data_IF_427186598849
#
_entry.id   IF_427186598849
#
_cell.length_a   1.000
_cell.length_b   1.000
_cell.length_c   1.000
_cell.angle_alpha   90.00
_cell.angle_beta   90.00
_cell.angle_gamma   90.00
#
_symmetry.space_group_name_H-M   'P 1'
#
loop_
_entity.id
_entity.type
_entity.pdbx_description
1 polymer ?
#
# COMPACT_ATOMS: atom_id res chain seq x y z
N UNK A 1 29.55 6.71 14.68
CA UNK A 1 28.58 6.87 13.66
C UNK A 1 27.23 6.00 13.58
N UNK A 2 26.27 6.84 13.32
CA UNK A 2 25.09 6.30 13.38
C UNK A 2 24.60 5.76 11.47
N UNK A 3 24.59 4.47 11.73
CA UNK A 3 24.43 3.93 10.19
C UNK A 3 23.28 4.05 9.82
N UNK A 4 22.90 4.72 8.27
CA UNK A 4 21.93 4.92 7.58
C UNK A 4 21.44 3.65 7.04
N UNK A 5 19.82 3.50 7.63
CA UNK A 5 19.20 2.62 7.04
C UNK A 5 18.42 2.42 5.64
N UNK A 6 19.22 1.45 4.98
CA UNK A 6 18.73 1.46 3.43
C UNK A 6 18.46 0.01 3.08
N UNK A 7 16.84 -0.69 2.60
CA UNK A 7 16.83 -1.88 1.53
C UNK A 7 17.37 -2.09 1.17
N UNK A 8 18.26 -1.46 0.37
CA UNK A 8 18.89 -1.93 -1.38
C UNK A 8 20.07 -2.06 -0.66
N UNK A 9 20.66 -2.96 -0.76
CA UNK A 9 22.48 -3.96 -0.87
C UNK A 9 23.04 -3.10 -1.26
N UNK A 10 24.35 -2.99 -0.73
CA UNK A 10 25.62 -2.27 -0.85
C UNK A 10 25.94 -3.01 -1.92
N UNK A 11 25.92 -5.15 -1.55
CA UNK A 11 26.86 -5.76 -2.75
C UNK A 11 25.70 -6.50 -2.69
N UNK A 12 25.25 -7.48 -4.34
CA UNK A 12 24.79 -8.35 -4.16
C UNK A 12 25.67 -9.63 -4.36
N UNK A 13 25.64 -10.52 -3.87
CA UNK A 13 26.43 -11.63 -3.67
C UNK A 13 25.39 -12.64 -4.11
N UNK A 14 26.33 -13.65 -5.19
CA UNK A 14 25.92 -14.94 -6.11
C UNK A 14 25.56 -15.54 -4.65
N UNK A 15 24.25 -16.49 -5.28
CA UNK A 15 24.08 -18.03 -4.00
C UNK A 15 22.94 -17.11 -3.11
N UNK A 16 22.85 -15.48 -2.63
CA UNK A 16 22.03 -15.30 -1.87
C UNK A 16 20.30 -15.27 -2.35
N UNK A 17 19.52 -15.02 -0.69
CA UNK A 17 18.15 -14.55 -1.62
C UNK A 17 18.19 -13.04 -1.27
N UNK A 18 17.34 -12.49 -2.18
CA UNK A 18 16.81 -11.05 -2.06
C UNK A 18 15.03 -11.11 -2.88
N UNK A 19 14.55 -9.72 -2.43
CA UNK A 19 13.40 -9.39 -3.19
C UNK A 19 13.83 -8.51 -4.25
N UNK A 20 13.01 -9.47 -5.31
CA UNK A 20 12.80 -8.70 -6.77
C UNK A 20 11.61 -7.92 -6.46
N UNK A 21 11.71 -6.90 -7.22
CA UNK A 21 10.52 -5.90 -6.90
C UNK A 21 10.68 -4.71 -8.65
N UNK A 22 10.34 -4.87 -9.36
CA UNK A 22 9.91 -4.30 -10.58
C UNK A 22 8.69 -3.18 -10.72
N UNK A 23 9.84 -1.70 -11.07
CA UNK A 23 9.21 -0.67 -11.61
C UNK A 23 7.86 -0.59 -12.13
N UNK A 24 7.62 -1.50 -12.60
CA UNK A 24 6.66 -1.45 -13.53
C UNK A 24 5.69 -2.16 -13.34
N UNK A 25 5.80 -3.57 -12.40
CA UNK A 25 4.79 -4.18 -11.64
C UNK A 25 4.26 -3.63 -10.40
N UNK A 26 5.52 -3.54 -9.54
CA UNK A 26 5.56 -3.31 -7.95
C UNK A 26 5.74 -4.77 -7.15
N UNK A 27 5.67 -5.74 -8.35
CA UNK A 27 5.42 -6.88 -7.25
C UNK A 27 6.58 -6.92 -6.20
N UNK A 28 6.89 -7.15 -5.55
CA UNK A 28 7.75 -7.79 -4.69
C UNK A 28 7.84 -9.46 -4.69
N UNK A 29 8.75 -10.16 -4.85
CA UNK A 29 8.90 -11.65 -5.44
C UNK A 29 10.27 -12.16 -4.52
N UNK A 30 10.27 -12.97 -3.93
CA UNK A 30 11.92 -13.73 -3.32
C UNK A 30 12.17 -14.10 -4.79
N UNK A 31 13.60 -13.81 -4.43
CA UNK A 31 14.07 -14.14 -5.89
C UNK A 31 15.98 -14.64 -5.28
N UNK A 32 16.72 -15.54 -5.84
CA UNK A 32 17.81 -15.97 -5.29
C UNK A 32 19.27 -15.34 -6.77
N UNK A 33 20.18 -14.78 -5.92
CA UNK A 33 21.18 -14.18 -7.16
C UNK A 33 21.91 -15.35 -7.83
N UNK A 34 21.92 -15.52 -9.08
CA UNK A 34 22.66 -16.73 -9.48
C UNK A 34 24.26 -15.88 -10.23
N UNK A 35 24.44 -14.73 -10.97
CA UNK A 35 25.50 -14.34 -11.03
C UNK A 35 25.51 -12.76 -11.63
N UNK A 36 26.72 -12.13 -11.03
CA UNK A 36 26.63 -10.41 -11.99
C UNK A 36 27.03 -10.28 -13.37
N UNK A 37 25.94 -9.96 -14.24
CA UNK A 37 26.15 -9.75 -15.18
C UNK A 37 26.97 -8.37 -15.98
N UNK A 38 26.61 -7.67 -15.12
CA UNK A 38 27.47 -5.96 -15.47
C UNK A 38 27.11 -5.45 -14.17
N UNK A 39 28.09 -4.40 -13.60
CA UNK A 39 27.85 -3.06 -12.70
C UNK A 39 26.34 -3.18 -11.96
N UNK A 40 25.44 -2.75 -12.95
CA UNK A 40 24.10 -2.80 -12.94
C UNK A 40 22.95 -3.72 -13.30
N UNK A 41 23.18 -4.85 -13.63
CA UNK A 41 22.55 -6.13 -13.91
C UNK A 41 22.93 -7.25 -13.16
N UNK A 42 21.72 -7.90 -13.11
CA UNK A 42 21.88 -9.44 -11.89
C UNK A 42 21.29 -10.50 -12.66
N UNK A 43 21.29 -11.51 -12.87
CA UNK A 43 20.53 -12.81 -13.03
C UNK A 43 19.91 -13.43 -11.88
N UNK A 44 19.03 -13.21 -11.82
CA UNK A 44 18.25 -13.89 -10.37
C UNK A 44 17.41 -15.00 -11.09
N UNK A 45 17.37 -15.63 -9.90
CA UNK A 45 15.93 -16.92 -9.83
C UNK A 45 15.06 -16.87 -9.04
N UNK A 46 13.88 -17.40 -9.30
CA UNK A 46 12.51 -17.20 -8.77
C UNK A 46 12.59 -18.89 -7.72
N UNK A 47 12.17 -18.80 -7.16
CA UNK A 47 11.50 -20.08 -5.93
C UNK A 47 11.47 -21.03 -7.07
N UNK A 48 10.46 -20.81 -8.21
CA UNK A 48 9.87 -21.53 -9.62
C UNK A 48 11.22 -21.85 -10.14
N UNK A 49 11.79 -21.40 -9.87
CA UNK A 49 13.11 -21.76 -10.95
C UNK A 49 13.33 -20.88 -12.40
N UNK A 50 12.21 -19.88 -12.14
CA UNK A 50 12.00 -19.02 -13.67
C UNK A 50 13.34 -18.00 -13.37
N UNK A 51 14.02 -17.80 -14.36
CA UNK A 51 15.45 -16.79 -14.57
C UNK A 51 15.25 -15.57 -15.19
N UNK A 52 15.56 -14.61 -14.74
CA UNK A 52 15.38 -13.47 -15.46
C UNK A 52 16.36 -12.49 -15.07
N UNK A 53 16.44 -11.25 -15.61
CA UNK A 53 16.94 -10.23 -15.07
C UNK A 53 16.87 -8.82 -14.91
N UNK A 54 17.92 -8.43 -13.70
CA UNK A 54 16.90 -7.50 -12.78
C UNK A 54 18.06 -6.44 -12.66
N UNK A 55 18.03 -4.90 -12.71
CA UNK A 55 18.99 -3.90 -12.69
C UNK A 55 18.99 -3.73 -10.47
N UNK A 56 20.23 -3.30 -10.13
CA UNK A 56 20.43 -3.11 -8.91
C UNK A 56 19.66 -2.27 -8.18
N UNK A 57 18.91 -1.51 -9.13
CA UNK A 57 17.99 -0.69 -7.93
C UNK A 57 16.59 -1.24 -7.63
N UNK A 58 16.48 -2.67 -8.40
CA UNK A 58 15.32 -3.54 -8.77
C UNK A 58 15.55 -4.56 -7.57
N UNK A 59 16.16 -4.62 -6.54
CA UNK A 59 16.70 -5.91 -6.01
C UNK A 59 16.83 -5.20 -4.32
N UNK A 60 15.79 -5.49 -3.51
CA UNK A 60 15.69 -5.46 -2.02
C UNK A 60 16.41 -6.34 -0.88
N UNK A 61 17.08 -6.35 -0.08
CA UNK A 61 17.47 -6.83 0.89
C UNK A 61 16.27 -8.06 1.77
N UNK A 62 16.51 -9.20 1.23
CA UNK A 62 15.61 -10.51 1.82
C UNK A 62 16.13 -10.74 3.08
N UNK A 63 15.94 -10.29 4.47
CA UNK A 63 16.90 -10.09 5.74
C UNK A 63 15.33 -10.96 6.75
N UNK A 64 15.35 -11.82 6.81
CA UNK A 64 14.65 -11.78 8.15
C UNK A 64 14.53 -11.41 9.52
N UNK A 65 13.75 -10.71 10.03
CA UNK A 65 13.63 -9.71 11.31
C UNK A 65 14.04 -7.89 10.77
N UNK A 66 14.67 -7.66 9.40
CA UNK A 66 14.83 -6.74 9.07
C UNK A 66 13.82 -5.72 9.00
N UNK A 67 13.81 -4.37 9.00
CA UNK A 67 12.48 -3.69 9.05
C UNK A 67 11.32 -3.67 7.81
N UNK A 68 11.44 -3.71 6.59
CA UNK A 68 11.17 -4.09 5.72
C UNK A 68 10.80 -5.45 5.50
N UNK A 69 10.87 -6.98 5.82
CA UNK A 69 10.71 -7.80 6.38
C UNK A 69 9.59 -7.88 7.19
N UNK A 70 9.90 -7.05 8.66
CA UNK A 70 8.89 -7.01 9.42
C UNK A 70 7.32 -6.48 9.00
N UNK A 71 7.58 -5.25 7.93
CA UNK A 71 6.60 -4.77 7.62
C UNK A 71 5.75 -5.46 6.22
N UNK A 72 6.49 -6.32 5.37
CA UNK A 72 5.70 -7.04 4.53
C UNK A 72 5.08 -8.33 5.38
N UNK A 73 5.58 -8.82 6.19
CA UNK A 73 4.87 -9.88 7.16
C UNK A 73 3.11 -9.31 8.10
N UNK A 74 3.42 -8.23 8.15
CA UNK A 74 1.82 -7.94 8.80
C UNK A 74 0.83 -7.50 7.48
N UNK A 75 1.27 -7.53 6.07
CA UNK A 75 0.17 -8.37 5.29
C UNK A 75 0.12 -9.46 5.14
N UNK A 76 -1.04 -9.74 5.20
CA UNK A 76 -2.22 -10.87 4.78
C UNK A 76 -1.21 -11.72 3.74
N UNK A 77 -1.21 -11.00 2.70
CA UNK A 77 -0.67 -11.51 1.53
C UNK A 77 0.96 -12.07 1.28
N UNK A 78 1.46 -11.88 2.38
CA UNK A 78 3.13 -11.49 2.35
C UNK A 78 3.37 -12.54 3.10
N UNK A 79 2.91 -12.65 4.43
CA UNK A 79 2.73 -13.51 5.53
C UNK A 79 2.30 -14.91 5.31
N UNK A 80 1.30 -14.77 4.02
CA UNK A 80 0.98 -16.35 4.19
C UNK A 80 1.55 -16.68 2.26
N UNK A 81 2.20 -16.08 1.96
CA UNK A 81 2.99 -16.27 1.11
C UNK A 81 4.01 -17.71 0.68
N UNK A 82 3.24 -18.70 -0.04
CA UNK A 82 4.12 -20.13 -0.32
C UNK A 82 5.79 -19.85 -0.57
N UNK A 83 6.06 -18.77 -1.58
CA UNK A 83 7.54 -18.51 -2.10
C UNK A 83 7.93 -18.17 -0.84
N UNK A 84 8.05 -16.93 -0.14
CA UNK A 84 8.76 -16.49 0.94
C UNK A 84 9.12 -17.13 1.82
N UNK A 85 8.01 -18.21 1.94
CA UNK A 85 7.90 -19.66 3.26
C UNK A 85 9.04 -20.60 2.57
N UNK A 86 9.43 -20.88 1.16
CA UNK A 86 10.02 -21.94 0.40
C UNK A 86 11.70 -20.94 0.95
N UNK A 87 11.45 -19.89 0.52
CA UNK A 87 13.17 -18.93 0.52
C UNK A 87 13.24 -19.33 2.41
N UNK A 88 12.56 -18.80 3.23
CA UNK A 88 12.58 -18.48 4.86
C UNK A 88 13.13 -20.29 5.19
N UNK A 89 12.71 -21.42 4.75
CA UNK A 89 13.05 -22.79 5.12
C UNK A 89 14.94 -23.15 3.89
N UNK A 90 14.55 -22.87 2.90
CA UNK A 90 16.01 -22.36 2.12
C UNK A 90 17.05 -21.95 2.67
N UNK A 91 17.14 -21.12 3.80
CA UNK A 91 17.99 -20.20 4.80
C UNK A 91 17.95 -21.03 5.78
N UNK A 92 17.41 -22.36 6.04
CA UNK A 92 17.42 -23.02 7.36
C UNK A 92 17.13 -22.07 8.70
N UNK A 93 15.91 -21.30 8.72
CA UNK A 93 15.17 -21.19 9.26
C UNK A 93 13.92 -21.66 9.68
N UNK A 94 12.99 -21.59 10.20
CA UNK A 94 11.79 -21.88 10.78
C UNK A 94 10.82 -20.83 10.46
N UNK A 95 10.03 -20.79 9.15
CA UNK A 95 9.01 -19.77 9.41
C UNK A 95 7.75 -19.34 10.19
N UNK A 96 8.05 -20.22 11.01
CA UNK A 96 7.03 -20.11 11.81
C UNK A 96 7.49 -19.26 12.85
N UNK A 97 8.18 -18.92 13.25
CA UNK A 97 9.24 -18.03 14.23
C UNK A 97 9.38 -16.63 12.93
N UNK A 98 10.05 -16.65 12.02
CA UNK A 98 10.15 -15.86 11.30
C UNK A 98 8.72 -15.04 10.20
N UNK A 99 7.80 -15.41 10.30
CA UNK A 99 7.01 -15.17 9.71
C UNK A 99 5.65 -14.28 10.63
N UNK A 100 5.80 -14.10 11.74
CA UNK A 100 5.04 -13.85 12.74
C UNK A 100 5.05 -12.14 12.98
N UNK A 101 3.37 -11.75 12.87
CA UNK A 101 3.11 -10.62 12.69
C UNK A 101 3.66 -10.05 14.09
N UNK A 102 4.69 -9.05 13.91
CA UNK A 102 5.12 -8.12 15.24
C UNK A 102 3.54 -7.30 15.66
N UNK A 103 3.46 -7.35 17.17
CA UNK A 103 2.62 -6.13 17.48
C UNK A 103 2.81 -5.17 16.86
N UNK A 104 1.28 -4.86 16.14
CA UNK A 104 1.56 -3.06 15.84
C UNK A 104 1.72 -2.35 17.18
N UNK A 105 3.13 -1.82 17.00
CA UNK A 105 3.47 -0.78 17.95
C UNK A 105 2.15 0.43 18.01
N UNK A 106 0.98 0.15 19.26
CA UNK A 106 -0.02 0.65 19.63
C UNK A 106 0.61 1.89 20.28
N UNK A 107 0.55 3.20 19.71
CA UNK A 107 1.08 4.68 19.77
C UNK A 107 0.61 5.17 20.51
N UNK A 108 1.23 5.05 22.01
CA UNK A 108 0.69 5.62 23.44
C UNK A 108 0.09 7.61 22.85
N UNK A 109 0.30 7.78 21.87
CA UNK A 109 0.24 9.53 21.73
C UNK A 109 -1.05 9.78 21.34
N UNK A 110 -1.93 10.53 21.72
CA UNK A 110 -3.38 10.87 21.86
C UNK A 110 -4.42 9.59 22.00
N UNK A 111 -4.00 8.61 22.48
CA UNK A 111 -5.11 7.66 23.21
C UNK A 111 -5.74 8.32 24.42
N UNK A 112 -5.57 9.07 25.11
CA UNK A 112 -6.12 9.87 26.18
C UNK A 112 -6.11 11.58 25.91
N UNK A 113 -6.12 12.47 24.81
CA UNK A 113 -6.62 13.59 24.11
C UNK A 113 -7.82 14.04 24.53
N UNK A 114 -8.46 14.68 25.29
CA UNK A 114 -9.23 15.55 25.48
C UNK A 114 -9.62 16.46 24.39
N UNK A 115 -11.11 17.01 24.96
CA UNK A 115 -11.70 17.49 23.68
C UNK A 115 -11.21 19.02 23.30
N UNK A 116 -10.57 19.39 24.27
CA UNK A 116 -10.17 21.05 24.15
C UNK A 116 -8.71 21.03 23.65
N UNK A 117 -7.73 20.07 24.06
CA UNK A 117 -6.30 19.68 23.21
C UNK A 117 -6.62 19.26 21.75
N UNK A 118 -7.72 18.49 22.04
CA UNK A 118 -7.93 17.81 20.16
C UNK A 118 -8.37 18.83 19.54
N UNK A 119 -8.99 20.07 19.54
CA UNK A 119 -9.70 21.38 18.85
C UNK A 119 -8.55 21.98 19.11
N UNK A 120 -7.98 22.86 19.82
CA UNK A 120 -6.78 23.51 19.78
C UNK A 120 -5.50 22.91 18.84
N UNK A 121 -5.26 21.68 19.16
CA UNK A 121 -4.36 21.22 17.98
C UNK A 121 -5.19 21.11 16.53
N UNK A 122 -6.07 20.73 16.37
CA UNK A 122 -6.35 20.21 15.19
C UNK A 122 -6.66 21.75 14.68
N UNK A 123 -7.48 22.54 15.08
CA UNK A 123 -7.15 23.59 14.25
C UNK A 123 -6.17 24.86 13.86
N UNK A 124 -5.23 24.86 15.17
CA UNK A 124 -3.83 24.70 14.69
C UNK A 124 -3.38 24.34 14.12
N UNK A 125 -3.22 23.16 13.40
CA UNK A 125 -2.74 22.76 12.21
C UNK A 125 -3.50 23.24 11.08
N UNK A 126 -4.52 23.08 10.92
CA UNK A 126 -5.55 23.48 9.68
C UNK A 126 -5.25 25.35 9.44
N UNK A 127 -4.89 25.74 10.18
CA UNK A 127 -4.58 27.51 10.29
C UNK A 127 -4.44 27.80 9.02
N UNK A 128 -4.04 27.67 8.24
CA UNK A 128 -3.69 28.14 6.74
C UNK A 128 -3.74 27.19 5.79
N UNK A 129 -4.62 26.47 5.57
CA UNK A 129 -5.32 25.80 4.71
C UNK A 129 -6.64 26.30 4.63
N UNK A 130 -6.44 26.20 3.07
CA UNK A 130 -7.41 26.72 1.83
C UNK A 130 -9.32 26.18 2.32
N UNK A 131 -9.25 25.16 3.06
CA UNK A 131 -10.42 24.99 3.53
C UNK A 131 -10.92 24.90 5.13
N UNK A 132 -10.21 25.64 5.55
CA UNK A 132 -9.96 26.20 6.99
C UNK A 132 -11.47 26.41 8.02
N UNK A 133 -12.33 26.89 7.39
CA UNK A 133 -13.57 27.06 7.49
C UNK A 133 -14.39 25.80 7.66
N UNK A 134 -14.17 24.69 6.77
CA UNK A 134 -14.56 23.70 7.03
C UNK A 134 -14.54 22.79 7.87
N UNK A 135 -12.92 22.73 8.44
CA UNK A 135 -12.34 22.32 9.10
C UNK A 135 -12.71 22.86 10.94
N UNK A 136 -13.28 24.27 10.92
CA UNK A 136 -13.45 24.61 12.44
C UNK A 136 -14.68 23.97 12.68
N UNK A 137 -15.77 24.44 11.04
CA UNK A 137 -17.33 23.42 11.65
C UNK A 137 -17.19 22.10 12.38
N UNK A 138 -16.18 21.12 11.25
CA UNK A 138 -15.95 19.76 11.85
C UNK A 138 -15.30 19.71 12.70
N UNK A 139 -14.66 20.09 13.55
CA UNK A 139 -13.80 19.91 14.84
C UNK A 139 -15.22 20.32 16.11
N UNK A 140 -16.19 21.02 16.09
CA UNK A 140 -17.32 20.81 16.67
C UNK A 140 -18.23 20.11 16.76
N UNK A 141 -18.39 19.18 15.23
CA UNK A 141 -19.64 18.43 15.04
C UNK A 141 -19.37 16.92 15.37
N UNK A 142 -20.91 16.46 15.39
CA UNK A 142 -20.72 14.92 15.58
C UNK A 142 -20.63 14.12 14.25
N UNK A 143 -20.05 12.71 14.15
CA UNK A 143 -19.40 12.24 13.05
C UNK A 143 -20.48 11.66 12.13
N UNK A 144 -20.59 12.28 10.99
CA UNK A 144 -22.43 11.88 10.56
C UNK A 144 -22.87 10.53 10.21
N UNK A 145 -23.74 10.40 10.41
CA UNK A 145 -24.87 8.95 10.19
C UNK A 145 -24.36 8.09 11.35
N UNK A 146 -23.89 8.64 12.44
CA UNK A 146 -23.46 8.45 13.80
C UNK A 146 -24.70 8.78 14.96
N UNK A 147 -24.97 8.21 15.78
CA UNK A 147 -26.11 8.51 16.92
C UNK A 147 -25.37 10.09 17.95
N UNK A 148 -24.28 10.07 17.94
CA UNK A 148 -24.09 11.16 18.96
C UNK A 148 -22.77 10.94 19.09
N UNK A 149 -21.49 10.33 18.39
CA UNK A 149 -20.23 10.13 18.46
C UNK A 149 -19.68 11.63 18.17
N UNK A 150 -19.13 11.89 18.34
CA UNK A 150 -18.39 13.40 18.39
C UNK A 150 -16.92 12.91 17.70
N UNK A 151 -16.22 13.98 16.74
CA UNK A 151 -15.26 13.98 15.84
C UNK A 151 -13.92 13.65 17.02
N UNK A 152 -13.47 14.64 18.38
CA UNK A 152 -12.53 14.39 19.12
C UNK A 152 -12.64 12.46 19.59
N UNK A 153 -14.04 12.40 20.21
CA UNK A 153 -14.15 11.21 20.48
C UNK A 153 -13.79 9.86 19.39
N UNK A 154 -14.10 10.25 18.07
CA UNK A 154 -13.70 9.12 17.33
C UNK A 154 -11.95 8.76 16.70
N UNK A 155 -11.65 10.59 16.61
CA UNK A 155 -10.28 10.15 17.11
C UNK A 155 -9.36 9.55 17.94
N UNK A 156 -10.32 9.70 19.23
CA UNK A 156 -9.13 8.84 20.29
C UNK A 156 -9.76 7.75 19.96
N UNK A 157 -10.72 7.18 20.11
CA UNK A 157 -10.65 5.30 19.67
C UNK A 157 -10.24 5.06 18.55
N UNK A 158 -10.08 5.75 17.09
CA UNK A 158 -9.12 5.02 16.73
C UNK A 158 -7.58 5.10 17.04
N UNK A 159 -6.98 6.14 17.72
CA UNK A 159 -5.85 6.24 18.45
C UNK A 159 -5.35 5.26 19.21
N UNK A 160 -6.66 4.86 20.23
CA UNK A 160 -6.07 3.79 21.13
C UNK A 160 -6.37 2.49 20.00
N UNK A 161 -6.86 2.17 19.04
CA UNK A 161 -6.54 1.26 18.19
C UNK A 161 -5.26 0.86 17.52
N UNK A 162 -3.96 2.04 17.90
CA UNK A 162 -3.03 2.15 17.04
C UNK A 162 -2.65 2.94 15.69
N UNK A 163 -4.38 3.63 15.72
CA UNK A 163 -4.50 4.66 14.39
C UNK A 163 -5.38 4.02 13.41
N UNK A 164 -5.50 4.93 12.54
CA UNK A 164 -6.47 4.38 11.22
C UNK A 164 -5.94 3.23 10.03
N UNK A 165 -4.40 3.15 10.16
CA UNK A 165 -3.85 1.73 9.19
C UNK A 165 -3.69 0.86 10.33
N UNK A 166 -4.29 0.63 11.53
CA UNK A 166 -4.20 -0.73 12.36
C UNK A 166 -5.64 -0.88 11.98
N UNK A 167 -6.43 -0.12 12.72
CA UNK A 167 -7.76 -0.25 12.60
C UNK A 167 -8.41 -0.85 11.46
N UNK A 168 -7.51 -0.95 10.55
CA UNK A 168 -8.18 -1.23 9.26
C UNK A 168 -7.32 -2.63 8.66
N UNK A 169 -6.29 -2.88 8.89
CA UNK A 169 -5.14 -4.42 8.92
C UNK A 169 -6.01 -4.94 9.67
N UNK A 170 -6.76 -4.98 10.73
CA UNK A 170 -7.26 -5.81 11.81
C UNK A 170 -9.01 -5.78 11.88
N UNK A 171 -9.02 -4.85 10.36
CA UNK A 171 -10.80 -5.19 10.21
C UNK A 171 -11.86 -4.88 11.25
N UNK A 172 -11.65 -3.64 12.24
CA UNK A 172 -11.97 -3.09 13.29
C UNK A 172 -13.30 -2.11 12.85
N UNK A 173 -13.07 -1.63 11.78
CA UNK A 173 -14.25 -0.67 11.74
C UNK A 173 -15.62 -0.80 12.19
N UNK A 174 -15.89 -2.18 11.86
CA UNK A 174 -17.69 -2.56 12.06
C UNK A 174 -17.56 -2.84 13.80
N UNK A 175 -16.53 -3.46 14.21
CA UNK A 175 -16.51 -3.87 15.15
C UNK A 175 -16.85 -2.77 16.06
N UNK A 176 -15.66 -1.72 15.53
CA UNK A 176 -15.46 -0.50 17.08
C UNK A 176 -16.76 0.66 16.63
N UNK A 177 -17.69 0.60 16.22
CA UNK A 177 -18.16 2.00 15.94
C UNK A 177 -20.57 0.98 15.32
N UNK A 178 -20.54 0.26 15.05
CA UNK A 178 -21.21 -0.50 14.97
C UNK A 178 -22.84 -0.26 15.54
N UNK A 179 -22.27 0.19 16.90
CA UNK A 179 -23.23 0.59 17.97
C UNK A 179 -23.56 1.84 17.54
N UNK A 180 -22.82 2.68 16.89
CA UNK A 180 -22.93 4.10 17.23
C UNK A 180 -23.60 4.30 15.80
N UNK A 181 -23.86 3.15 14.34
CA UNK A 181 -23.94 3.58 13.39
C UNK A 181 -24.42 2.10 12.89
N UNK A 182 -25.37 1.55 13.35
CA UNK A 182 -25.98 0.25 12.93
C UNK A 182 -26.37 0.14 11.04
N UNK A 183 -25.54 0.75 10.42
CA UNK A 183 -25.58 0.59 9.31
C UNK A 183 -24.65 -0.82 8.31
N UNK A 184 -24.74 -1.48 7.40
CA UNK A 184 -24.07 -2.06 6.57
C UNK A 184 -22.75 -1.24 5.87
N UNK A 185 -23.23 -0.62 5.65
CA UNK A 185 -21.73 0.26 5.16
C UNK A 185 -20.87 1.22 6.27
N UNK A 186 -21.26 0.70 7.13
CA UNK A 186 -20.43 1.78 9.09
C UNK A 186 -18.74 1.52 8.07
N UNK A 187 -18.06 0.52 8.18
CA UNK A 187 -17.02 0.27 7.81
C UNK A 187 -16.63 1.83 6.68
N UNK A 188 -17.41 1.17 5.87
CA UNK A 188 -17.12 2.38 4.18
C UNK A 188 -17.12 4.50 4.80
N UNK A 189 -18.35 4.07 5.31
CA UNK A 189 -18.63 5.61 5.46
C UNK A 189 -17.61 6.20 6.95
N UNK A 190 -17.58 5.61 7.87
CA UNK A 190 -16.35 6.58 8.90
C UNK A 190 -15.04 6.11 8.40
N UNK A 191 -14.52 5.38 7.87
CA UNK A 191 -13.56 5.36 7.14
C UNK A 191 -13.17 6.22 6.10
N UNK A 192 -14.09 6.81 5.38
CA UNK A 192 -13.80 7.72 4.64
C UNK A 192 -13.64 9.08 5.24
N UNK A 193 -15.00 9.38 6.02
CA UNK A 193 -14.81 10.19 6.85
C UNK A 193 -13.28 11.00 7.68
N UNK A 194 -13.06 9.75 8.42
CA UNK A 194 -11.44 9.92 9.36
C UNK A 194 -10.76 10.11 7.67
N UNK A 195 -10.64 9.48 6.90
CA UNK A 195 -9.56 9.76 5.62
C UNK A 195 -9.19 11.34 5.31
N UNK A 196 -10.67 11.95 5.26
CA UNK A 196 -10.88 13.23 4.51
C UNK A 196 -10.45 13.87 5.94
N UNK A 197 -10.52 14.22 7.10
CA UNK A 197 -10.57 15.24 8.16
C UNK A 197 -10.00 15.17 9.05
N UNK A 198 -9.50 13.24 9.46
CA UNK A 198 -8.85 13.20 10.62
C UNK A 198 -7.32 12.91 10.43
N UNK A 199 -6.92 12.00 9.29
CA UNK A 199 -6.21 11.25 8.93
C UNK A 199 -4.40 12.05 8.53
N UNK A 200 -4.87 13.22 8.37
CA UNK A 200 -3.55 14.08 7.67
C UNK A 200 -3.45 14.90 9.42
N UNK A 201 -4.21 15.13 10.19
CA UNK A 201 -3.66 15.59 11.42
C UNK A 201 -3.29 14.16 12.42
N UNK A 202 -3.99 13.27 12.28
CA UNK A 202 -3.32 11.67 12.69
C UNK A 202 -1.46 11.55 12.45
N UNK A 203 -1.52 12.13 11.53
CA UNK A 203 -0.04 11.77 10.42
C UNK A 203 0.83 12.43 11.58
N UNK A 204 0.68 14.09 11.09
CA UNK A 204 1.08 15.28 11.81
C UNK A 204 1.42 15.15 12.94
N UNK A 205 0.20 14.53 14.17
CA UNK A 205 0.72 14.57 15.51
C UNK A 205 1.79 13.34 15.71
N UNK A 206 1.71 12.40 14.66
CA UNK A 206 2.90 11.02 14.95
C UNK A 206 3.91 11.04 14.36
N UNK A 207 4.14 12.08 13.37
CA UNK A 207 5.51 12.68 13.09
C UNK A 207 6.81 13.02 13.91
N UNK A 208 6.36 13.42 15.06
CA UNK A 208 7.53 13.84 16.27
C UNK A 208 8.09 12.76 16.73
N UNK A 209 8.26 11.62 16.38
CA UNK A 209 8.70 10.54 16.66
C UNK A 209 9.74 9.76 15.57
N UNK A 210 9.47 10.44 14.56
CA UNK A 210 10.70 9.28 13.20
C UNK A 210 11.89 10.44 13.04
N UNK A 211 12.92 9.77 13.85
CA UNK A 211 14.44 10.90 13.88
C UNK A 211 14.59 10.83 12.45
N UNK A 212 14.41 12.28 11.79
CA UNK A 212 14.96 12.62 10.94
C UNK A 212 16.37 12.40 10.14
N UNK A 213 17.00 12.05 11.62
CA UNK A 213 18.59 11.72 11.23
C UNK A 213 18.82 10.31 11.27
N UNK A 214 17.79 9.50 11.10
CA UNK A 214 17.86 7.97 11.50
C UNK A 214 17.47 7.42 10.02
N UNK A 215 16.84 7.92 9.12
CA UNK A 215 16.86 8.02 7.86
C UNK A 215 16.95 8.61 6.35
N UNK A 216 17.35 7.63 6.14
CA UNK A 216 17.51 8.36 4.40
C UNK A 216 16.89 9.29 3.51
N UNK A 217 15.52 10.18 3.88
CA UNK A 217 14.87 10.10 3.08
C UNK A 217 15.05 11.31 2.03
N UNK A 218 14.80 10.89 0.74
CA UNK A 218 14.88 11.20 -0.59
C UNK A 218 14.41 12.54 -0.36
N UNK A 219 13.00 12.71 0.18
CA UNK A 219 12.26 13.70 -0.23
C UNK A 219 11.82 14.77 0.92
N UNK A 220 12.21 15.78 1.22
CA UNK A 220 11.30 16.69 2.04
C UNK A 220 9.53 17.19 2.30
N UNK A 221 9.28 16.87 3.20
CA UNK A 221 7.74 17.51 3.55
C UNK A 221 8.07 19.09 2.57
N UNK A 222 6.87 19.63 2.05
CA UNK A 222 6.27 20.20 1.06
C UNK A 222 7.23 20.25 -0.63
N UNK A 223 7.73 19.22 -0.69
CA UNK A 223 8.71 19.40 -1.74
C UNK A 223 7.83 18.66 -2.57
N UNK A 224 7.97 18.81 -4.19
CA UNK A 224 7.23 18.49 -5.33
C UNK A 224 8.07 17.44 -5.76
N UNK A 225 6.69 16.02 -6.40
CA UNK A 225 7.51 14.95 -6.62
C UNK A 225 6.48 14.66 -8.02
N UNK A 226 7.62 13.79 -9.16
CA UNK A 226 6.99 13.17 -10.18
C UNK A 226 6.99 11.80 -10.02
N UNK A 227 6.00 10.94 -10.92
CA UNK A 227 6.05 9.68 -10.30
C UNK A 227 6.51 8.79 -11.63
N UNK A 228 7.03 7.78 -11.72
CA UNK A 228 7.82 7.31 -12.59
C UNK A 228 7.12 6.04 -13.11
N UNK A 229 6.96 5.87 -14.62
CA UNK A 229 6.99 4.55 -15.46
C UNK A 229 5.47 4.74 -16.50
N UNK A 230 4.77 5.72 -16.43
CA UNK A 230 3.34 5.63 -17.59
C UNK A 230 3.65 6.72 -18.62
N UNK A 231 4.35 7.38 -19.12
CA UNK A 231 4.04 8.89 -20.05
C UNK A 231 3.16 9.97 -19.54
N UNK A 232 2.17 9.70 -18.86
CA UNK A 232 1.64 10.80 -17.83
C UNK A 232 2.45 11.47 -16.80
N UNK A 233 3.13 12.57 -16.76
CA UNK A 233 3.63 13.00 -15.37
C UNK A 233 2.89 13.82 -14.73
N UNK A 234 2.90 12.97 -13.69
CA UNK A 234 1.92 13.34 -12.52
C UNK A 234 2.61 14.40 -11.33
N UNK A 235 2.50 15.61 -11.35
CA UNK A 235 2.92 16.61 -9.57
C UNK A 235 1.98 15.92 -8.84
N UNK A 236 3.03 16.08 -7.80
CA UNK A 236 2.23 15.99 -6.35
C UNK A 236 3.26 16.47 -5.13
N UNK A 237 2.90 16.96 -3.95
CA UNK A 237 3.39 17.14 -3.19
C UNK A 237 3.16 16.94 -1.62
N UNK A 238 4.69 16.33 -1.43
CA UNK A 238 5.20 15.79 0.03
C UNK A 238 4.49 15.76 1.10
N UNK A 239 3.57 15.41 2.01
CA UNK A 239 2.75 15.87 3.05
C UNK A 239 3.73 15.38 4.40
N UNK A 240 3.56 14.02 3.95
CA UNK A 240 4.07 12.89 5.53
C UNK A 240 5.12 12.17 5.02
N UNK A 241 6.00 11.26 5.57
CA UNK A 241 7.19 10.80 5.30
C UNK A 241 7.36 9.80 6.99
N UNK A 242 7.52 8.55 6.20
CA UNK A 242 8.01 7.02 6.89
C UNK A 242 8.75 6.24 6.36
N UNK A 243 9.61 5.41 7.34
CA UNK A 243 10.29 4.35 6.72
C UNK A 243 9.69 3.31 7.18
N UNK A 244 9.15 2.26 6.21
CA UNK A 244 8.91 0.67 6.42
C UNK A 244 9.81 -0.07 5.63
N UNK A 245 11.04 -0.05 6.01
CA UNK A 245 11.87 -0.99 5.38
C UNK A 245 12.32 -0.27 3.82
N UNK A 246 11.81 0.67 3.51
CA UNK A 246 11.37 1.42 2.25
C UNK A 246 10.87 2.60 2.52
N UNK A 247 11.79 4.03 2.06
CA UNK A 247 10.85 5.37 2.69
C UNK A 247 9.53 5.29 1.48
N UNK A 248 8.75 5.68 2.18
CA UNK A 248 7.31 5.71 2.14
C UNK A 248 6.81 7.40 2.34
N UNK A 249 6.04 7.94 1.17
CA UNK A 249 5.87 9.43 1.02
C UNK A 249 4.11 9.43 1.10
N UNK A 250 3.84 10.16 1.84
CA UNK A 250 1.92 10.69 1.68
C UNK A 250 2.41 11.67 0.85
N UNK A 251 1.68 11.70 -0.37
CA UNK A 251 1.86 12.59 -1.66
C UNK A 251 0.57 13.37 -1.72
N UNK A 252 0.30 14.38 -1.86
CA UNK A 252 -1.27 15.32 -2.19
C UNK A 252 -1.05 15.21 -4.19
N UNK A 253 -1.93 14.95 -4.77
CA UNK A 253 -1.49 14.78 -6.25
C UNK A 253 -1.65 16.53 -6.55
N UNK A 254 -1.68 17.25 -6.96
CA UNK A 254 -1.88 18.74 -7.55
C UNK A 254 -2.26 18.76 -8.69
N UNK A 255 -2.31 17.77 -9.38
CA UNK A 255 -3.14 18.03 -10.85
C UNK A 255 -4.57 17.46 -11.39
N UNK A 256 -5.14 16.83 -9.83
CA UNK A 256 -6.58 16.15 -10.35
C UNK A 256 -7.60 16.91 -9.71
N UNK A 257 -8.31 16.93 -9.95
CA UNK A 257 -10.33 17.90 -9.72
C UNK A 257 -10.65 17.81 -8.54
N UNK A 258 -9.98 16.66 -7.89
CA UNK A 258 -10.45 16.20 -6.62
C UNK A 258 -9.41 15.98 -5.91
N UNK A 259 -9.10 16.51 -4.79
CA UNK A 259 -7.77 16.01 -3.57
C UNK A 259 -7.83 14.90 -3.17
N UNK A 260 -6.99 14.25 -4.09
CA UNK A 260 -6.27 13.20 -3.58
C UNK A 260 -5.00 12.92 -2.93
N UNK A 261 -4.80 12.20 -2.11
CA UNK A 261 -3.71 11.76 -0.84
C UNK A 261 -3.24 10.33 -0.30
N UNK A 262 -2.32 9.93 -1.10
CA UNK A 262 -2.11 8.41 -0.75
C UNK A 262 -1.02 8.01 -0.65
N UNK A 263 0.05 6.94 0.04
CA UNK A 263 1.59 6.42 0.23
C UNK A 263 2.00 5.81 -0.77
N UNK A 264 2.84 6.52 -1.36
CA UNK A 264 3.56 6.20 -2.35
C UNK A 264 5.35 5.81 -1.99
N UNK A 265 5.86 4.79 -2.53
CA UNK A 265 7.46 4.19 -2.18
C UNK A 265 8.28 5.16 -3.29
N UNK A 266 9.45 5.36 -2.57
CA UNK A 266 10.42 5.94 -3.40
C UNK A 266 11.18 6.15 -4.33
N UNK A 267 11.04 4.53 -5.21
CA UNK A 267 11.18 3.84 -6.12
C UNK A 267 10.56 4.34 -7.14
N UNK A 268 9.63 4.94 -7.04
CA UNK A 268 8.33 5.02 -8.06
C UNK A 268 7.86 6.59 -8.37
N UNK A 269 8.76 7.29 -7.35
CA UNK A 269 9.12 8.84 -7.58
C UNK A 269 10.14 9.92 -7.32
N UNK A 270 10.39 10.51 -8.46
CA UNK A 270 11.59 11.55 -8.81
C UNK A 270 11.13 12.63 -8.62
N UNK A 271 12.22 13.85 -8.23
CA UNK A 271 12.51 15.33 -7.76
C UNK A 271 11.43 15.57 -9.06
N UNK A 272 10.78 16.45 -8.86
CA UNK A 272 10.40 17.09 -9.83
C UNK A 272 11.13 18.90 -9.97
N UNK A 273 12.09 18.53 -11.01
CA UNK A 273 12.60 19.81 -12.11
C UNK A 273 11.79 20.86 -12.24
N UNK A 274 11.99 22.10 -12.78
CA UNK A 274 11.07 22.86 -13.11
C UNK A 274 10.25 22.73 -13.65
N UNK A 275 9.44 21.35 -14.07
CA UNK A 275 8.59 20.65 -14.75
C UNK A 275 6.82 20.54 -14.25
N UNK A 276 6.65 21.09 -13.35
CA UNK A 276 5.27 20.73 -12.52
C UNK A 276 4.29 21.38 -13.50
N UNK A 277 3.61 20.54 -14.75
CA UNK A 277 3.27 20.65 -16.14
C UNK A 277 1.48 21.39 -15.41
N UNK A 278 1.27 22.21 -15.15
CA UNK A 278 -0.46 22.33 -14.64
C UNK A 278 -1.96 22.12 -15.56
N UNK A 279 -1.02 20.68 -16.26
CA UNK A 279 -2.48 20.16 -16.48
C UNK A 279 -2.87 19.52 -16.10
N UNK A 280 -4.55 19.81 -15.90
CA UNK A 280 -5.19 19.10 -15.00
C UNK A 280 -5.45 18.09 -16.09
N UNK A 281 -4.74 16.76 -15.15
CA UNK A 281 -5.28 14.99 -15.67
C UNK A 281 -6.48 14.71 -15.24
N UNK A 282 -7.52 14.08 -16.16
CA UNK A 282 -8.34 12.99 -15.65
C UNK A 282 -7.34 12.01 -14.68
N UNK A 283 -8.16 11.59 -13.82
CA UNK A 283 -7.94 10.13 -13.08
C UNK A 283 -7.55 9.08 -13.82
N UNK A 284 -7.14 9.01 -14.81
CA UNK A 284 -7.03 7.89 -15.64
C UNK A 284 -6.45 6.04 -15.15
N UNK A 285 -6.98 4.99 -15.29
CA UNK A 285 -7.72 3.88 -15.58
C UNK A 285 -5.88 3.23 -14.97
N UNK A 286 -4.63 3.94 -15.27
CA UNK A 286 -3.56 3.74 -15.25
C UNK A 286 -3.01 4.06 -13.77
N UNK A 287 -3.53 4.92 -13.24
CA UNK A 287 -3.20 4.96 -11.34
C UNK A 287 -3.68 3.86 -10.38
N UNK A 288 -4.35 3.10 -11.41
CA UNK A 288 -4.45 1.60 -10.20
C UNK A 288 -3.52 0.65 -10.54
N UNK A 289 -2.47 0.71 -10.74
CA UNK A 289 -1.26 -0.05 -11.38
C UNK A 289 0.06 0.52 -10.32
N UNK A 290 -0.02 1.49 -9.78
CA UNK A 290 0.91 1.46 -8.89
C UNK A 290 0.69 1.44 -7.51
N UNK A 291 -0.35 0.62 -7.09
CA UNK A 291 -0.55 0.19 -5.34
C UNK A 291 0.43 -1.03 -4.72
N UNK A 292 1.24 0.36 -4.47
CA UNK A 292 2.66 -0.50 -2.85
C UNK A 292 1.87 -0.25 -1.80
N UNK A 293 0.81 0.33 -1.41
CA UNK A 293 0.07 -0.01 -0.21
C UNK A 293 -1.24 0.74 -0.77
N UNK A 294 -2.03 -0.46 -1.26
CA UNK A 294 -3.28 -0.53 -1.29
C UNK A 294 -3.69 0.81 -0.39
N UNK A 295 -4.85 2.07 -0.83
CA UNK A 295 -5.59 2.45 0.30
C UNK A 295 -5.84 1.58 1.09
N UNK A 296 -5.77 1.66 2.85
CA UNK A 296 -6.81 1.20 3.73
C UNK A 296 -8.12 0.61 3.05
N UNK A 297 -8.64 1.50 2.69
CA UNK A 297 -10.00 1.68 1.70
C UNK A 297 -9.60 0.58 0.28
N UNK A 298 -9.05 0.14 -0.39
CA UNK A 298 -8.85 -0.78 -1.46
C UNK A 298 -7.91 -2.17 -1.10
N UNK A 299 -6.92 -1.77 0.07
CA UNK A 299 -6.63 -3.06 1.11
C UNK A 299 -7.63 -3.83 1.83
N UNK A 300 -9.13 -3.40 2.09
CA UNK A 300 -10.02 -4.04 2.77
C UNK A 300 -11.12 -4.59 1.08
N UNK A 301 -11.26 -3.95 0.52
CA UNK A 301 -11.99 -3.77 -0.71
C UNK A 301 -11.20 -5.51 -1.68
N UNK A 302 -10.08 -5.40 -1.90
CA UNK A 302 -9.01 -6.56 -2.32
C UNK A 302 -9.39 -7.52 -1.86
N UNK A 303 -9.25 -7.64 -0.54
CA UNK A 303 -9.09 -8.72 0.63
C UNK A 303 -10.79 -9.15 0.66
N UNK A 304 -11.94 -8.30 0.55
CA UNK A 304 -13.28 -9.31 0.73
C UNK A 304 -13.22 -9.74 -0.68
N UNK A 305 -12.92 -9.28 -1.85
CA UNK A 305 -13.36 -9.89 -3.11
C UNK A 305 -12.87 -11.19 -2.97
N UNK A 306 -10.82 -11.43 -2.58
CA UNK A 306 -10.31 -12.84 -2.45
C UNK A 306 -11.42 -13.66 -1.33
N UNK A 307 -11.72 -13.03 -0.51
CA UNK A 307 -12.50 -14.05 0.82
C UNK A 307 -13.82 -14.57 0.09
N UNK A 308 -14.81 -13.57 -0.85
CA UNK A 308 -16.17 -13.89 -1.27
C UNK A 308 -15.78 -15.31 -2.65
N UNK A 309 -14.50 -14.79 -3.09
CA UNK A 309 -14.13 -16.00 -4.28
C UNK A 309 -13.55 -17.00 -3.78
N UNK A 310 -13.29 -17.16 -2.79
CA UNK A 310 -12.58 -18.20 -2.05
C UNK A 310 -13.59 -19.25 -1.75
N UNK A 311 -14.99 -18.30 -0.50
CA UNK A 311 -16.35 -18.79 -0.33
C UNK A 311 -16.66 -19.36 -1.12
N UNK A 312 -17.01 -18.93 -2.59
CA UNK A 312 -17.73 -19.37 -3.66
C UNK A 312 -17.10 -20.85 -4.29
N UNK A 313 -15.83 -20.91 -4.02
CA UNK A 313 -14.57 -21.79 -4.54
C UNK A 313 -15.33 -23.34 -3.34
N UNK A 314 -15.45 -22.76 -2.28
CA UNK A 314 -15.36 -23.70 -1.26
C UNK A 314 -16.50 -24.16 -1.38
N UNK A 315 -17.46 -23.40 -1.83
CA UNK A 315 -19.25 -23.46 -1.90
C UNK A 315 -19.01 -24.67 -3.21
N UNK A 316 -18.78 -24.28 -4.10
CA UNK A 316 -18.71 -25.52 -5.61
C UNK A 316 -17.87 -26.83 -4.79
N UNK A 317 -17.08 -26.87 -4.14
CA UNK A 317 -15.96 -28.26 -3.64
C UNK A 317 -17.93 -28.90 -2.66
N UNK A 318 -18.55 -28.52 -2.08
CA UNK A 318 -19.55 -28.87 -1.63
C UNK A 318 -21.25 -29.01 -2.03
N UNK A 319 -21.17 -28.72 -3.58
CA UNK A 319 -22.41 -28.55 -3.66
C UNK A 319 -22.40 -29.65 -5.08
N UNK A 320 -23.09 -31.11 -4.57
CA UNK A 320 -23.40 -32.39 -5.61
C UNK A 320 -23.66 -32.09 -6.70
N UNK A 321 -23.83 -32.40 -7.50
CA UNK A 321 -23.76 -32.52 -9.20
C UNK A 321 -25.11 -32.77 -9.64
N UNK A 322 -26.08 -31.59 -8.88
CA UNK A 322 -27.03 -30.58 -9.94
C UNK A 322 -26.48 -29.70 -10.78
N UNK A 323 -26.62 -29.65 -11.95
CA UNK A 323 -25.72 -29.36 -12.91
C UNK A 323 -26.14 -27.77 -13.01
N UNK A 324 -27.27 -26.82 -12.36
CA UNK A 324 -27.46 -25.91 -12.67
C UNK A 324 -26.66 -25.08 -11.61
N UNK A 325 -27.06 -25.58 -10.44
CA UNK A 325 -25.94 -24.49 -9.27
C UNK A 325 -24.52 -24.16 -8.85
N UNK A 326 -24.21 -25.70 -9.88
CA UNK A 326 -22.97 -25.41 -10.26
C UNK A 326 -22.65 -24.32 -11.29
N UNK A 327 -23.68 -24.10 -12.45
CA UNK A 327 -23.49 -23.45 -13.25
C UNK A 327 -23.49 -22.13 -12.59
N UNK A 328 -24.21 -21.60 -11.91
CA UNK A 328 -24.55 -20.32 -11.21
C UNK A 328 -23.04 -19.64 -10.56
N UNK A 329 -22.82 -21.15 -9.27
CA UNK A 329 -21.55 -20.25 -8.78
C UNK A 329 -20.68 -20.50 -9.26
N UNK A 330 -20.33 -21.24 -10.45
CA UNK A 330 -19.03 -21.19 -11.62
C UNK A 330 -19.01 -19.67 -12.34
N UNK A 331 -20.52 -19.32 -12.70
CA UNK A 331 -21.03 -17.78 -13.45
C UNK A 331 -20.65 -16.48 -12.58
N UNK A 332 -20.79 -16.73 -11.05
CA UNK A 332 -20.23 -15.94 -9.99
C UNK A 332 -19.20 -15.96 -9.69
N UNK A 333 -18.25 -16.72 -10.19
CA UNK A 333 -16.56 -16.78 -9.53
C UNK A 333 -16.06 -16.01 -11.37
N UNK A 334 -16.62 -16.58 -12.26
CA UNK A 334 -16.33 -15.92 -13.75
C UNK A 334 -16.76 -14.26 -13.63
N UNK A 335 -17.29 -13.96 -12.65
CA UNK A 335 -17.99 -12.17 -12.73
C UNK A 335 -17.27 -12.04 -12.21
N UNK A 336 -16.76 -12.06 -10.68
CA UNK A 336 -15.94 -11.86 -9.72
C UNK A 336 -14.46 -12.21 -10.29
N UNK A 337 -13.90 -12.92 -10.81
CA UNK A 337 -12.93 -13.11 -11.69
C UNK A 337 -12.98 -12.52 -12.70
N UNK A 338 -13.94 -11.60 -13.72
CA UNK A 338 -13.72 -11.05 -14.74
C UNK A 338 -13.21 -9.32 -14.18
N UNK A 339 -13.84 -9.01 -12.75
CA UNK A 339 -13.85 -7.72 -12.34
C UNK A 339 -11.67 -7.87 -11.42
N UNK A 340 -11.17 -9.20 -12.11
CA UNK A 340 -9.83 -8.74 -11.60
C UNK A 340 -9.08 -9.43 -12.51
N UNK A 341 -9.45 -10.45 -13.89
CA UNK A 341 -8.91 -10.54 -14.66
C UNK A 341 -9.01 -9.84 -16.00
N UNK A 342 -9.72 -8.63 -16.25
CA UNK A 342 -9.65 -7.92 -16.86
C UNK A 342 -8.48 -6.49 -16.87
N UNK A 343 -7.53 -6.94 -15.58
CA UNK A 343 -6.06 -6.44 -15.67
C UNK A 343 -4.88 -7.32 -15.97
N UNK A 344 -5.35 -8.78 -16.02
CA UNK A 344 -4.24 -9.65 -16.93
C UNK A 344 -4.56 -9.97 -17.89
N UNK A 345 -6.07 -9.75 -18.87
CA UNK A 345 -6.07 -9.74 -19.85
C UNK A 345 -5.48 -8.83 -20.60
N UNK A 346 -5.85 -7.49 -20.74
CA UNK A 346 -4.93 -6.53 -20.75
C UNK A 346 -3.23 -6.33 -20.97
N UNK A 347 -2.95 -7.01 -19.97
CA UNK A 347 -1.29 -7.37 -19.72
C UNK A 347 -0.87 -9.08 -21.01
N UNK A 348 -2.14 -9.50 -21.14
CA UNK A 348 -1.67 -11.04 -22.03
C UNK A 348 -2.18 -10.71 -23.43
N UNK A 349 -3.09 -9.43 -23.73
CA UNK A 349 -3.05 -8.94 -25.10
C UNK A 349 -2.11 -8.30 -25.48
N UNK A 350 -1.33 -7.14 -24.66
CA UNK A 350 -0.38 -6.45 -24.82
C UNK A 350 1.30 -7.37 -25.35
N UNK A 351 1.19 -8.43 -24.40
CA UNK A 351 2.29 -9.25 -24.82
C UNK A 351 2.38 -10.09 -25.69
N UNK A 352 1.03 -10.71 -26.42
CA UNK A 352 0.48 -11.14 -27.41
C UNK A 352 0.73 -10.26 -28.88
N UNK A 353 0.81 -8.79 -28.49
CA UNK A 353 0.75 -8.16 -29.96
C UNK A 353 2.45 -7.65 -30.26
N UNK A 354 3.45 -8.00 -29.28
CA UNK A 354 4.64 -7.36 -29.19
C UNK A 354 5.72 -8.84 -30.03
N UNK A 355 5.17 -10.03 -29.72
CA UNK A 355 5.75 -11.11 -30.35
C UNK A 355 5.26 -11.77 -31.88
N UNK A 356 4.58 -10.68 -32.15
CA UNK A 356 4.35 -10.58 -33.24
C UNK A 356 4.71 -9.54 -34.31
N UNK A 357 5.08 -8.50 -33.87
CA UNK A 357 6.39 -7.75 -34.48
C UNK A 357 7.54 -8.20 -34.66
N UNK A 358 7.83 -8.88 -33.55
CA UNK A 358 8.61 -8.90 -33.84
C UNK A 358 9.72 -9.78 -34.86
N UNK A 359 8.78 -10.82 -34.92
CA UNK A 359 8.64 -11.71 -35.82
C UNK A 359 8.73 -11.56 -37.95
N UNK A 360 8.14 -10.03 -37.78
CA UNK A 360 7.85 -9.35 -39.47
C UNK A 360 8.90 -8.98 -39.46
N UNK A 361 9.55 -8.20 -38.17
CA UNK A 361 10.94 -7.38 -38.94
C UNK A 361 12.39 -8.33 -38.71
N UNK A 362 12.39 -9.80 -39.22
CA UNK A 362 13.31 -10.26 -39.35
C UNK A 362 13.38 -10.87 -40.62
N UNK A 363 12.15 -10.66 -41.45
CA UNK A 363 12.45 -11.30 -42.79
C UNK A 363 12.13 -10.35 -43.76
N UNK A 364 12.51 -9.05 -43.56
CA UNK A 364 12.25 -7.73 -44.43
C UNK A 364 13.10 -6.85 -44.31
#
# INVERSE_FOLDING_TARGET
MRQTYSPYPKHILPNQYYFYRSAETLEIIPCKAIAQISVSRFKMMTTRREIFYAKKEEILEFQPGSRLFKHLMKQSKFRNCRDIMATVKAMRMDPNKVMVMDAFSVYDNDKEINDDEFIKAYLKFYKNDKYYSEYLDIAYKNVPGTASLKVSEFYRIVCRHGGMNNVINLQLWKKLFYDQMPKTNVSFALRNFYKKYLYQFELYRREFEDNEFEFNYIFKKGEHVIFKGSGAKFCGKVLARRNRGLNIYYINICNLKNNCSEWFAEDIISTAGNVCINNQLTFTKYMRIYYFLPDPITQEKNAHNLALIRNEKDKLQKISDSSEEKKDAIYNIYVLADLSTQLLENIRKKIKHSDSQDKENINN
#
